data_IF_812421854395
#
_entry.id   IF_812421854395
#
_cell.length_a   1.000
_cell.length_b   1.000
_cell.length_c   1.000
_cell.angle_alpha   90.00
_cell.angle_beta   90.00
_cell.angle_gamma   90.00
#
_symmetry.space_group_name_H-M   'P 1'
#
loop_
_entity.id
_entity.type
_entity.pdbx_description
1 polymer ?
2 polymer ?
3 non-polymer ?
4 water ?
#
# COMPACT_ATOMS: atom_id res chain seq x y z
N UNK A 2 -5.95 26.94 9.31
CA UNK A 2 -7.36 27.04 9.76
C UNK A 2 -7.63 26.26 11.04
N UNK A 3 -8.54 26.77 11.86
CA UNK A 3 -8.93 26.11 13.10
C UNK A 3 -10.32 25.56 12.79
N UNK A 4 -10.36 24.27 12.45
CA UNK A 4 -11.58 23.60 12.06
C UNK A 4 -12.78 23.69 13.00
N UNK A 5 -13.93 24.04 12.42
CA UNK A 5 -15.18 24.16 13.15
C UNK A 5 -16.07 22.97 12.83
N UNK A 6 -15.52 21.98 12.11
CA UNK A 6 -16.28 20.79 11.77
C UNK A 6 -16.73 20.15 13.07
N UNK A 7 -18.00 19.73 13.11
CA UNK A 7 -18.57 19.13 14.32
C UNK A 7 -18.39 17.61 14.39
N UNK A 8 -18.55 17.04 15.60
CA UNK A 8 -18.40 15.59 15.82
C UNK A 8 -19.44 14.80 15.02
N UNK A 9 -20.54 15.45 14.66
CA UNK A 9 -21.60 14.83 13.88
C UNK A 9 -21.89 15.71 12.67
N UNK A 10 -21.81 15.14 11.47
CA UNK A 10 -22.08 15.89 10.26
C UNK A 10 -22.97 15.08 9.34
N UNK A 11 -23.66 15.78 8.43
CA UNK A 11 -24.55 15.13 7.48
C UNK A 11 -23.89 15.14 6.10
N UNK A 12 -24.36 14.28 5.20
CA UNK A 12 -23.79 14.19 3.87
C UNK A 12 -24.86 14.07 2.79
N UNK A 13 -24.70 14.85 1.72
CA UNK A 13 -25.60 14.81 0.57
C UNK A 13 -24.70 14.56 -0.62
N UNK A 14 -25.13 13.67 -1.52
CA UNK A 14 -24.29 13.35 -2.66
C UNK A 14 -25.05 13.05 -3.94
N UNK A 15 -24.42 13.40 -5.07
CA UNK A 15 -24.99 13.14 -6.38
C UNK A 15 -23.85 12.67 -7.28
N UNK A 16 -23.98 11.45 -7.79
CA UNK A 16 -22.96 10.88 -8.68
C UNK A 16 -23.52 10.65 -10.08
N UNK A 17 -22.83 11.18 -11.06
CA UNK A 17 -23.22 10.98 -12.45
C UNK A 17 -22.06 10.17 -13.04
N UNK A 18 -22.38 9.05 -13.68
CA UNK A 18 -21.31 8.25 -14.22
C UNK A 18 -21.61 7.47 -15.47
N UNK A 19 -20.57 6.82 -15.97
CA UNK A 19 -20.69 6.01 -17.18
C UNK A 19 -19.59 4.96 -17.14
N UNK A 20 -19.98 3.70 -17.14
CA UNK A 20 -19.03 2.60 -17.11
C UNK A 20 -19.26 1.69 -18.31
N UNK A 21 -18.22 1.53 -19.13
CA UNK A 21 -18.30 0.70 -20.33
C UNK A 21 -19.53 1.05 -21.16
N UNK A 22 -19.86 2.33 -21.20
CA UNK A 22 -21.00 2.78 -21.99
C UNK A 22 -22.33 2.88 -21.26
N UNK A 23 -22.41 2.35 -20.05
CA UNK A 23 -23.64 2.39 -19.29
C UNK A 23 -23.73 3.65 -18.43
N UNK A 24 -24.68 4.52 -18.77
CA UNK A 24 -24.87 5.77 -18.03
C UNK A 24 -25.74 5.54 -16.80
N UNK A 25 -25.45 6.25 -15.72
CA UNK A 25 -26.23 6.11 -14.50
C UNK A 25 -26.10 7.32 -13.59
N UNK A 26 -27.04 7.44 -12.67
CA UNK A 26 -27.06 8.52 -11.68
C UNK A 26 -27.39 7.88 -10.35
N UNK A 27 -26.62 8.23 -9.32
CA UNK A 27 -26.86 7.70 -7.98
C UNK A 27 -26.91 8.85 -6.98
N UNK A 28 -27.92 8.83 -6.12
CA UNK A 28 -28.06 9.86 -5.11
C UNK A 28 -27.73 9.27 -3.75
N UNK A 29 -27.06 10.06 -2.92
CA UNK A 29 -26.69 9.58 -1.60
C UNK A 29 -27.07 10.51 -0.48
N UNK A 30 -27.47 9.92 0.64
CA UNK A 30 -27.86 10.67 1.83
C UNK A 30 -27.21 9.94 2.99
N UNK A 31 -26.32 10.62 3.71
CA UNK A 31 -25.65 9.97 4.82
C UNK A 31 -25.27 10.91 5.95
N UNK A 32 -24.33 10.45 6.76
CA UNK A 32 -23.85 11.22 7.89
C UNK A 32 -22.59 10.56 8.42
N UNK A 33 -21.92 11.22 9.35
CA UNK A 33 -20.71 10.62 9.88
C UNK A 33 -20.13 11.34 11.07
N UNK A 34 -19.07 10.76 11.64
CA UNK A 34 -18.38 11.31 12.80
C UNK A 34 -16.96 11.58 12.32
N UNK A 35 -16.70 12.80 11.86
CA UNK A 35 -15.38 13.19 11.37
C UNK A 35 -14.19 12.81 12.24
N UNK A 36 -14.30 13.07 13.54
CA UNK A 36 -13.20 12.77 14.44
C UNK A 36 -13.04 11.29 14.81
N UNK A 37 -14.04 10.47 14.48
CA UNK A 37 -13.95 9.03 14.75
C UNK A 37 -13.54 8.35 13.44
N UNK A 38 -13.57 9.10 12.35
CA UNK A 38 -13.21 8.55 11.04
C UNK A 38 -14.23 7.55 10.52
N UNK A 39 -15.50 7.77 10.84
CA UNK A 39 -16.55 6.86 10.41
C UNK A 39 -17.69 7.58 9.71
N UNK A 40 -18.26 6.95 8.70
CA UNK A 40 -19.38 7.53 7.98
C UNK A 40 -20.22 6.42 7.35
N UNK A 41 -21.47 6.74 7.06
CA UNK A 41 -22.37 5.77 6.44
C UNK A 41 -23.28 6.54 5.50
N UNK A 42 -23.83 5.85 4.50
CA UNK A 42 -24.68 6.53 3.54
C UNK A 42 -25.67 5.60 2.87
N UNK A 43 -26.85 6.14 2.57
CA UNK A 43 -27.89 5.40 1.87
C UNK A 43 -27.78 5.84 0.42
N UNK A 44 -27.52 4.89 -0.47
CA UNK A 44 -27.37 5.19 -1.89
C UNK A 44 -28.52 4.63 -2.71
N UNK A 45 -29.01 5.44 -3.66
CA UNK A 45 -30.12 5.03 -4.51
C UNK A 45 -29.83 5.31 -5.99
N UNK A 46 -30.01 4.30 -6.83
CA UNK A 46 -29.80 4.47 -8.27
C UNK A 46 -31.04 5.16 -8.82
N UNK A 47 -30.85 6.36 -9.36
CA UNK A 47 -31.96 7.15 -9.91
C UNK A 47 -32.13 6.96 -11.41
N UNK A 48 -31.02 6.67 -12.09
CA UNK A 48 -31.02 6.45 -13.54
C UNK A 48 -30.04 5.33 -13.85
N UNK A 49 -30.36 4.53 -14.86
CA UNK A 49 -29.47 3.44 -15.25
C UNK A 49 -29.67 2.13 -14.50
N UNK A 50 -30.75 2.03 -13.75
CA UNK A 50 -31.02 0.80 -13.00
C UNK A 50 -31.60 -0.27 -13.93
N UNK A 51 -31.15 -1.52 -13.78
CA UNK A 51 -30.16 -1.99 -12.82
C UNK A 51 -28.75 -1.89 -13.40
N UNK A 52 -27.77 -1.57 -12.57
CA UNK A 52 -26.39 -1.46 -13.04
C UNK A 52 -25.89 -2.81 -13.53
N UNK A 53 -25.25 -2.84 -14.71
CA UNK A 53 -24.71 -4.08 -15.28
C UNK A 53 -23.26 -4.37 -14.92
N UNK A 54 -22.76 -3.73 -13.88
CA UNK A 54 -21.39 -3.94 -13.45
C UNK A 54 -21.29 -3.96 -11.93
N UNK A 55 -20.15 -4.41 -11.42
CA UNK A 55 -19.92 -4.51 -9.99
C UNK A 55 -20.02 -3.18 -9.27
N UNK A 56 -20.98 -3.07 -8.37
CA UNK A 56 -21.19 -1.84 -7.61
C UNK A 56 -19.94 -1.45 -6.83
N UNK A 57 -19.17 -2.44 -6.41
CA UNK A 57 -17.96 -2.19 -5.63
C UNK A 57 -16.98 -1.20 -6.27
N UNK A 58 -16.90 -1.15 -7.60
CA UNK A 58 -15.94 -0.23 -8.20
C UNK A 58 -16.28 1.23 -7.91
N UNK A 59 -17.52 1.50 -7.55
CA UNK A 59 -17.98 2.86 -7.28
C UNK A 59 -17.87 3.34 -5.84
N UNK A 60 -17.92 2.40 -4.89
CA UNK A 60 -17.96 2.76 -3.49
C UNK A 60 -16.97 3.75 -2.90
N UNK A 61 -15.70 3.72 -3.28
CA UNK A 61 -14.78 4.69 -2.68
C UNK A 61 -14.98 6.09 -3.24
N UNK A 62 -15.82 6.22 -4.25
CA UNK A 62 -16.06 7.54 -4.84
C UNK A 62 -17.21 8.29 -4.19
N UNK A 63 -17.93 7.65 -3.28
CA UNK A 63 -19.06 8.33 -2.66
C UNK A 63 -18.62 9.26 -1.54
N UNK B 2 -14.47 11.05 0.96
CA UNK B 2 -14.30 12.29 1.71
C UNK B 2 -13.40 12.01 2.90
N UNK B 3 -12.12 12.30 2.73
CA UNK B 3 -11.12 12.05 3.77
C UNK B 3 -11.32 12.89 5.03
N UNK B 4 -12.35 13.72 5.06
CA UNK B 4 -12.65 14.50 6.26
C UNK B 4 -13.03 13.44 7.30
N UNK B 5 -13.62 12.35 6.82
CA UNK B 5 -14.00 11.27 7.71
C UNK B 5 -12.87 10.28 7.86
N UNK B 6 -11.85 10.71 8.60
CA UNK B 6 -10.68 9.92 8.89
C UNK B 6 -10.15 10.43 10.22
N UNK B 7 -9.83 9.52 11.13
CA UNK B 7 -9.33 9.93 12.44
C UNK B 7 -7.86 10.33 12.37
N UNK B 8 -7.61 11.62 12.46
CA UNK B 8 -6.24 12.13 12.41
C UNK B 8 -5.66 12.43 13.78
N UNK B 9 -4.46 11.90 14.08
CA UNK B 9 -3.83 12.14 15.37
C UNK B 9 -3.30 13.57 15.37
N UNK B 10 -3.10 14.14 16.55
CA UNK B 10 -2.63 15.52 16.67
C UNK B 10 -1.30 15.84 15.98
N UNK B 11 -0.40 14.86 15.90
CA UNK B 11 0.90 15.11 15.29
C UNK B 11 0.95 15.11 13.76
N UNK B 12 -0.18 14.84 13.11
CA UNK B 12 -0.22 14.85 11.66
C UNK B 12 -1.22 15.89 11.19
N UNK B 13 -0.75 16.91 10.44
CA UNK B 13 -1.67 17.95 9.96
C UNK B 13 -2.82 17.30 9.18
N UNK B 14 -4.03 17.75 9.49
CA UNK B 14 -5.25 17.23 8.87
C UNK B 14 -5.62 18.17 7.73
N UNK B 15 -5.17 17.85 6.53
CA UNK B 15 -5.43 18.67 5.35
C UNK B 15 -6.92 18.88 5.08
N UNK B 16 -7.70 17.87 5.41
CA UNK B 16 -9.13 17.89 5.14
C UNK B 16 -10.01 18.67 6.09
N UNK B 17 -9.79 18.51 7.39
CA UNK B 17 -10.61 19.26 8.34
C UNK B 17 -10.21 20.74 8.32
N UNK B 18 -9.04 21.03 7.76
CA UNK B 18 -8.56 22.42 7.65
C UNK B 18 -9.17 23.07 6.42
N UNK B 19 -9.65 22.25 5.49
CA UNK B 19 -10.19 22.76 4.23
C UNK B 19 -11.57 23.38 4.23
N UNK B 20 -12.02 23.92 5.35
CA UNK B 20 -13.33 24.52 5.37
C UNK B 20 -13.29 25.90 6.01
N UNK B 21 -14.33 26.72 5.79
CA UNK B 21 -15.56 26.49 5.01
C UNK B 21 -15.51 26.41 3.47
N UNK B 22 -14.40 26.79 2.86
CA UNK B 22 -14.32 26.78 1.40
C UNK B 22 -14.43 25.41 0.74
N UNK B 23 -13.95 24.37 1.42
CA UNK B 23 -14.04 23.03 0.87
C UNK B 23 -12.82 22.58 0.07
N UNK B 24 -12.91 21.40 -0.52
CA UNK B 24 -11.82 20.87 -1.32
C UNK B 24 -12.37 19.91 -2.36
N UNK B 25 -11.52 19.49 -3.29
CA UNK B 25 -11.94 18.55 -4.30
C UNK B 25 -10.86 17.51 -4.45
N UNK B 26 -11.20 16.38 -5.06
CA UNK B 26 -10.22 15.35 -5.30
C UNK B 26 -10.45 14.69 -6.64
N UNK B 27 -9.38 14.12 -7.18
CA UNK B 27 -9.41 13.43 -8.47
C UNK B 27 -8.75 12.09 -8.21
N UNK B 28 -9.24 11.05 -8.84
CA UNK B 28 -8.69 9.72 -8.62
C UNK B 28 -8.66 8.86 -9.86
N UNK B 29 -7.57 8.12 -10.03
CA UNK B 29 -7.48 7.19 -11.13
C UNK B 29 -7.49 5.81 -10.49
N UNK B 30 -8.24 4.90 -11.10
CA UNK B 30 -8.35 3.52 -10.62
C UNK B 30 -7.87 2.66 -11.78
N UNK B 31 -6.72 2.04 -11.61
CA UNK B 31 -6.16 1.19 -12.67
C UNK B 31 -6.26 -0.27 -12.26
N UNK B 32 -7.17 -1.00 -12.91
CA UNK B 32 -7.36 -2.41 -12.59
C UNK B 32 -6.38 -3.30 -13.36
N UNK B 33 -6.00 -4.42 -12.75
CA UNK B 33 -5.02 -5.33 -13.35
C UNK B 33 -5.39 -5.94 -14.70
N UNK B 34 -6.67 -5.94 -15.05
CA UNK B 34 -7.05 -6.51 -16.34
C UNK B 34 -7.34 -5.46 -17.41
N UNK B 35 -6.86 -4.24 -17.17
CA UNK B 35 -7.05 -3.19 -18.17
C UNK B 35 -8.13 -2.17 -17.88
N UNK B 36 -9.04 -2.50 -16.98
CA UNK B 36 -10.08 -1.54 -16.65
C UNK B 36 -9.47 -0.29 -16.07
N UNK B 37 -9.97 0.87 -16.49
CA UNK B 37 -9.48 2.15 -15.99
C UNK B 37 -10.64 3.06 -15.65
N UNK B 38 -10.63 3.61 -14.44
CA UNK B 38 -11.68 4.52 -14.02
C UNK B 38 -11.10 5.84 -13.53
N UNK B 39 -11.89 6.88 -13.67
CA UNK B 39 -11.53 8.21 -13.19
C UNK B 39 -12.71 8.68 -12.40
N UNK B 40 -12.46 9.14 -11.18
CA UNK B 40 -13.53 9.63 -10.33
C UNK B 40 -13.10 10.99 -9.80
N UNK B 41 -14.06 11.90 -9.68
CA UNK B 41 -13.77 13.22 -9.16
C UNK B 41 -14.90 13.59 -8.21
N UNK B 42 -14.60 14.45 -7.26
CA UNK B 42 -15.61 14.89 -6.30
C UNK B 42 -15.28 16.29 -5.84
N UNK B 43 -16.27 17.16 -5.88
CA UNK B 43 -16.08 18.52 -5.41
C UNK B 43 -16.91 18.56 -4.14
N UNK B 44 -16.22 18.75 -3.01
CA UNK B 44 -16.87 18.76 -1.72
C UNK B 44 -17.04 20.17 -1.17
N UNK B 45 -18.28 20.50 -0.83
CA UNK B 45 -18.60 21.81 -0.27
C UNK B 45 -19.33 21.62 1.05
N UNK B 46 -19.50 22.71 1.78
CA UNK B 46 -20.17 22.65 3.07
C UNK B 46 -21.24 23.73 3.22
N UNK B 47 -22.40 23.30 3.70
CA UNK B 47 -23.53 24.20 3.93
C UNK B 47 -24.12 23.79 5.27
N UNK B 48 -24.05 24.68 6.26
CA UNK B 48 -24.56 24.33 7.57
C UNK B 48 -23.71 23.20 8.11
N UNK B 49 -24.33 22.07 8.44
CA UNK B 49 -23.58 20.93 8.95
C UNK B 49 -23.63 19.78 7.97
N UNK B 50 -23.83 20.10 6.69
CA UNK B 50 -23.92 19.09 5.66
C UNK B 50 -22.86 19.23 4.58
N UNK B 51 -22.17 18.15 4.28
CA UNK B 51 -21.17 18.15 3.21
C UNK B 51 -21.90 17.77 1.95
N UNK B 52 -21.67 18.53 0.88
CA UNK B 52 -22.30 18.24 -0.40
C UNK B 52 -21.23 17.69 -1.31
N UNK B 53 -21.57 16.65 -2.08
CA UNK B 53 -20.63 16.01 -2.97
C UNK B 53 -21.12 15.95 -4.41
N UNK B 54 -20.35 16.55 -5.31
CA UNK B 54 -20.68 16.51 -6.74
C UNK B 54 -19.66 15.52 -7.32
N UNK B 55 -20.10 14.29 -7.54
CA UNK B 55 -19.24 13.23 -8.02
C UNK B 55 -19.44 12.82 -9.47
N UNK B 56 -18.34 12.53 -10.15
CA UNK B 56 -18.38 12.06 -11.53
C UNK B 56 -17.54 10.78 -11.55
N UNK B 57 -18.04 9.75 -12.21
CA UNK B 57 -17.33 8.48 -12.29
C UNK B 57 -17.37 7.94 -13.71
N UNK B 58 -16.20 7.68 -14.28
CA UNK B 58 -16.12 7.14 -15.63
C UNK B 58 -15.21 5.93 -15.65
N UNK B 59 -15.67 4.86 -16.29
CA UNK B 59 -14.88 3.65 -16.39
C UNK B 59 -14.88 3.10 -17.80
N UNK B 60 -13.73 2.64 -18.27
CA UNK B 60 -13.62 2.10 -19.62
C UNK B 60 -12.69 0.90 -19.67
N UNK B 61 -12.72 0.21 -20.80
CA UNK B 61 -11.85 -0.93 -21.06
C UNK B 61 -11.98 -2.16 -20.16
N UNK B 62 -13.13 -2.33 -19.52
CA UNK B 62 -13.33 -3.51 -18.71
C UNK B 62 -13.70 -4.67 -19.62
N UNK B 63 -13.01 -5.81 -19.49
CA UNK B 63 -13.30 -6.98 -20.33
C UNK B 63 -14.76 -7.36 -20.10
N UNK B 64 -15.53 -7.61 -21.18
CA UNK B 64 -16.94 -7.96 -21.01
C UNK B 64 -17.22 -9.18 -20.13
N UNK B 65 -16.28 -10.11 -20.08
CA UNK B 65 -16.45 -11.32 -19.27
C UNK B 65 -15.63 -11.26 -17.98
N UNK B 66 -15.09 -10.08 -17.70
CA UNK B 66 -14.29 -9.89 -16.50
C UNK B 66 -15.14 -9.83 -15.25
N UNK B 67 -14.52 -9.84 -14.05
CA UNK B 67 -15.25 -9.79 -12.79
C UNK B 67 -16.10 -8.55 -12.56
N UNK B 68 -15.72 -7.43 -13.16
CA UNK B 68 -16.49 -6.21 -12.99
C UNK B 68 -17.78 -6.24 -13.81
N UNK B 69 -17.69 -6.53 -15.10
CA UNK B 69 -18.88 -6.56 -15.92
C UNK B 69 -19.76 -7.77 -15.65
N UNK B 70 -19.17 -8.80 -15.02
CA UNK B 70 -19.93 -9.99 -14.68
C UNK B 70 -20.39 -9.99 -13.22
N UNK B 71 -20.14 -8.89 -12.52
CA UNK B 71 -20.54 -8.74 -11.13
C UNK B 71 -20.11 -9.89 -10.24
N UNK B 72 -18.80 -10.16 -10.22
CA UNK B 72 -18.25 -11.25 -9.44
C UNK B 72 -17.47 -10.77 -8.22
N UNK B 73 -17.58 -9.49 -7.87
CA UNK B 73 -16.84 -8.97 -6.73
C UNK B 73 -17.64 -9.15 -5.44
N UNK B 74 -16.92 -9.30 -4.34
CA UNK B 74 -17.57 -9.48 -3.04
C UNK B 74 -17.35 -8.27 -2.14
N UNK B 75 -16.16 -7.69 -2.19
CA UNK B 75 -15.84 -6.54 -1.36
C UNK B 75 -14.43 -6.05 -1.63
N UNK B 76 -14.12 -4.86 -1.14
CA UNK B 76 -12.77 -4.33 -1.23
C UNK B 76 -12.16 -4.80 0.08
N UNK B 77 -10.89 -5.20 0.05
CA UNK B 77 -10.23 -5.60 1.28
C UNK B 77 -9.86 -4.29 1.95
N UNK B 78 -9.55 -4.35 3.25
CA UNK B 78 -9.13 -3.15 3.97
C UNK B 78 -7.85 -2.70 3.26
N UNK B 79 -7.44 -1.47 3.49
CA UNK B 79 -6.24 -0.96 2.82
C UNK B 79 -5.50 0.08 3.64
N UNK B 80 -4.33 0.46 3.16
CA UNK B 80 -3.53 1.49 3.80
C UNK B 80 -3.06 2.42 2.69
N UNK B 81 -3.58 3.64 2.73
CA UNK B 81 -3.24 4.67 1.76
C UNK B 81 -1.97 5.40 2.17
N UNK B 82 -1.05 5.57 1.23
CA UNK B 82 0.20 6.28 1.50
C UNK B 82 0.03 7.71 1.01
N UNK B 83 0.06 8.65 1.96
CA UNK B 83 -0.13 10.07 1.68
C UNK B 83 1.17 10.83 1.60
N UNK B 84 1.33 11.62 0.54
CA UNK B 84 2.54 12.41 0.38
C UNK B 84 2.31 13.50 -0.64
N UNK B 85 3.28 14.40 -0.76
CA UNK B 85 3.15 15.50 -1.71
C UNK B 85 3.85 15.18 -3.02
N UNK B 86 3.17 15.44 -4.12
CA UNK B 86 3.73 15.24 -5.46
C UNK B 86 3.61 16.58 -6.17
N UNK B 87 4.76 17.22 -6.37
CA UNK B 87 4.78 18.53 -7.03
C UNK B 87 3.87 19.48 -6.27
N UNK B 88 3.96 19.43 -4.94
CA UNK B 88 3.18 20.30 -4.09
C UNK B 88 1.72 19.95 -3.85
N UNK B 89 1.26 18.84 -4.45
CA UNK B 89 -0.13 18.42 -4.30
C UNK B 89 -0.25 17.17 -3.44
N UNK B 90 -1.11 17.21 -2.43
CA UNK B 90 -1.30 16.05 -1.55
C UNK B 90 -1.83 14.91 -2.40
N UNK B 91 -1.14 13.77 -2.33
CA UNK B 91 -1.47 12.61 -3.11
C UNK B 91 -1.55 11.34 -2.26
N UNK B 92 -2.50 10.48 -2.59
CA UNK B 92 -2.64 9.23 -1.86
C UNK B 92 -2.57 8.07 -2.83
N UNK B 93 -1.58 7.19 -2.64
CA UNK B 93 -1.42 6.01 -3.49
C UNK B 93 -1.84 4.79 -2.68
N UNK B 94 -2.60 3.88 -3.30
CA UNK B 94 -3.04 2.69 -2.58
C UNK B 94 -2.99 1.42 -3.38
N UNK B 95 -2.57 0.35 -2.72
CA UNK B 95 -2.55 -0.99 -3.29
C UNK B 95 -3.91 -1.53 -2.88
N UNK B 96 -4.89 -1.46 -3.78
CA UNK B 96 -6.23 -1.95 -3.49
C UNK B 96 -6.48 -3.33 -4.06
N UNK B 97 -7.44 -4.04 -3.48
CA UNK B 97 -7.77 -5.37 -3.98
C UNK B 97 -9.22 -5.72 -3.71
N UNK B 98 -9.88 -6.24 -4.73
CA UNK B 98 -11.27 -6.67 -4.61
C UNK B 98 -11.26 -8.18 -4.43
N UNK B 99 -12.01 -8.66 -3.44
CA UNK B 99 -12.13 -10.10 -3.22
C UNK B 99 -13.20 -10.53 -4.21
N UNK B 100 -12.95 -11.63 -4.92
CA UNK B 100 -13.91 -12.12 -5.90
C UNK B 100 -14.48 -13.47 -5.47
N UNK B 101 -15.58 -13.86 -6.10
CA UNK B 101 -16.17 -15.16 -5.80
C UNK B 101 -15.10 -16.16 -6.23
N UNK B 102 -15.04 -17.30 -5.56
CA UNK B 102 -14.04 -18.29 -5.91
C UNK B 102 -12.79 -18.12 -5.07
N UNK B 103 -12.85 -17.19 -4.11
CA UNK B 103 -11.76 -16.91 -3.20
C UNK B 103 -10.44 -16.50 -3.87
N UNK B 104 -10.51 -15.48 -4.71
CA UNK B 104 -9.33 -14.97 -5.41
C UNK B 104 -9.39 -13.44 -5.38
N UNK B 105 -8.27 -12.78 -5.62
CA UNK B 105 -8.26 -11.32 -5.60
C UNK B 105 -8.00 -10.68 -6.96
N UNK B 106 -8.51 -9.46 -7.09
CA UNK B 106 -8.44 -8.66 -8.29
C UNK B 106 -7.88 -7.31 -7.88
N UNK B 107 -6.64 -7.04 -8.29
CA UNK B 107 -5.96 -5.80 -7.91
C UNK B 107 -6.28 -4.54 -8.67
N UNK B 108 -6.20 -3.42 -7.95
CA UNK B 108 -6.44 -2.11 -8.52
C UNK B 108 -5.52 -1.12 -7.83
N UNK B 109 -4.87 -0.26 -8.61
CA UNK B 109 -3.99 0.75 -8.04
C UNK B 109 -4.70 2.08 -8.04
N UNK B 110 -4.71 2.73 -6.88
CA UNK B 110 -5.36 4.02 -6.71
C UNK B 110 -4.36 5.16 -6.58
N UNK B 111 -4.68 6.29 -7.21
CA UNK B 111 -3.91 7.50 -7.00
C UNK B 111 -4.95 8.60 -6.90
N UNK B 112 -5.01 9.25 -5.75
CA UNK B 112 -5.95 10.33 -5.53
C UNK B 112 -5.15 11.59 -5.27
N UNK B 113 -5.57 12.70 -5.87
CA UNK B 113 -4.91 13.97 -5.59
C UNK B 113 -5.98 14.80 -4.91
N UNK B 114 -5.58 15.50 -3.84
CA UNK B 114 -6.50 16.31 -3.06
C UNK B 114 -6.11 17.78 -3.18
N UNK B 115 -7.07 18.64 -3.46
CA UNK B 115 -6.79 20.08 -3.61
C UNK B 115 -7.75 20.93 -2.79
N UNK B 116 -7.22 21.56 -1.76
CA UNK B 116 -8.04 22.42 -0.90
C UNK B 116 -8.25 23.79 -1.51
N UNK B 117 -9.38 24.40 -1.19
CA UNK B 117 -9.69 25.74 -1.68
C UNK B 117 -9.50 26.74 -0.54
N UNK B 118 -9.17 26.22 0.63
CA UNK B 118 -8.97 27.06 1.81
C UNK B 118 -7.53 27.56 1.85
N UNK B 119 -7.35 28.84 2.12
CA UNK B 119 -6.01 29.42 2.18
C UNK B 119 -5.31 29.16 3.51
N UNK B 120 -3.99 29.07 3.45
CA UNK B 120 -3.20 28.85 4.66
C UNK B 120 -3.18 27.45 5.25
N UNK B 121 -3.68 26.47 4.51
CA UNK B 121 -3.71 25.11 5.01
C UNK B 121 -2.30 24.56 5.26
N UNK B 122 -2.10 23.96 6.42
CA UNK B 122 -0.81 23.39 6.76
C UNK B 122 -0.71 22.00 6.16
N UNK B 123 0.30 21.79 5.32
CA UNK B 123 0.50 20.51 4.64
C UNK B 123 1.15 19.45 5.52
N UNK B 124 0.66 18.20 5.43
CA UNK B 124 1.23 17.11 6.23
C UNK B 124 2.43 16.50 5.52
N UNK B 125 3.21 15.73 6.27
CA UNK B 125 4.35 15.05 5.70
C UNK B 125 3.90 13.67 5.28
N UNK B 126 4.83 12.81 4.88
CA UNK B 126 4.49 11.46 4.47
C UNK B 126 3.79 10.74 5.62
N UNK B 127 2.63 10.16 5.35
CA UNK B 127 1.92 9.43 6.39
C UNK B 127 0.99 8.38 5.79
N UNK B 128 0.17 7.76 6.63
CA UNK B 128 -0.71 6.71 6.16
C UNK B 128 -2.13 6.87 6.65
N UNK B 129 -3.07 6.27 5.94
CA UNK B 129 -4.47 6.29 6.35
C UNK B 129 -5.02 4.89 6.11
N UNK B 130 -5.33 4.18 7.19
CA UNK B 130 -5.91 2.86 7.05
C UNK B 130 -7.37 3.05 6.69
N UNK B 131 -7.89 2.17 5.84
CA UNK B 131 -9.28 2.25 5.42
C UNK B 131 -9.97 0.90 5.48
N UNK B 132 -11.29 0.94 5.60
CA UNK B 132 -12.12 -0.24 5.53
C UNK B 132 -13.49 0.23 5.07
N UNK B 133 -13.81 -0.06 3.82
CA UNK B 133 -15.11 0.32 3.28
C UNK B 133 -15.93 -0.95 3.11
N UNK B 134 -17.22 -0.84 3.40
CA UNK B 134 -18.09 -2.00 3.32
C UNK B 134 -19.52 -1.69 2.96
N UNK B 135 -20.11 -2.57 2.15
CA UNK B 135 -21.51 -2.45 1.81
C UNK B 135 -22.18 -3.27 2.91
N UNK B 136 -22.84 -2.57 3.84
CA UNK B 136 -23.50 -3.23 4.96
C UNK B 136 -24.69 -4.06 4.52
N UNK B 137 -25.40 -3.58 3.50
CA UNK B 137 -26.55 -4.29 2.95
C UNK B 137 -26.98 -3.66 1.65
N UNK B 138 -27.74 -4.40 0.86
CA UNK B 138 -28.18 -3.92 -0.45
C UNK B 138 -29.33 -4.78 -0.92
N UNK B 139 -30.11 -4.26 -1.87
CA UNK B 139 -31.20 -5.06 -2.41
C UNK B 139 -30.64 -5.87 -3.57
N UNK B 140 -31.45 -6.76 -4.12
CA UNK B 140 -31.01 -7.65 -5.20
C UNK B 140 -30.08 -7.03 -6.25
N UNK B 141 -30.54 -5.99 -6.92
CA UNK B 141 -29.76 -5.34 -7.98
C UNK B 141 -28.91 -4.15 -7.57
N UNK B 142 -28.76 -3.95 -6.26
CA UNK B 142 -27.96 -2.84 -5.75
C UNK B 142 -28.56 -1.47 -6.07
N UNK B 143 -29.87 -1.42 -6.29
CA UNK B 143 -30.54 -0.16 -6.56
C UNK B 143 -30.53 0.66 -5.27
N UNK B 144 -30.49 -0.06 -4.15
CA UNK B 144 -30.45 0.54 -2.82
C UNK B 144 -29.28 -0.09 -2.09
N UNK B 145 -28.35 0.76 -1.65
CA UNK B 145 -27.16 0.28 -0.96
C UNK B 145 -26.85 1.08 0.31
N UNK B 146 -26.48 0.37 1.37
CA UNK B 146 -26.10 0.99 2.64
C UNK B 146 -24.59 0.85 2.69
N UNK B 147 -23.88 1.97 2.63
CA UNK B 147 -22.42 1.96 2.64
C UNK B 147 -21.84 2.49 3.95
N UNK B 148 -20.64 2.02 4.28
CA UNK B 148 -19.97 2.44 5.51
C UNK B 148 -18.46 2.42 5.33
N UNK B 149 -17.78 3.37 5.97
CA UNK B 149 -16.32 3.43 5.91
C UNK B 149 -15.73 3.83 7.25
N UNK B 150 -14.58 3.26 7.56
CA UNK B 150 -13.85 3.56 8.78
C UNK B 150 -12.43 3.86 8.30
N UNK B 151 -11.85 4.97 8.74
CA UNK B 151 -10.50 5.36 8.33
C UNK B 151 -9.74 5.99 9.48
N UNK B 152 -8.46 5.63 9.59
CA UNK B 152 -7.61 6.12 10.67
C UNK B 152 -6.23 6.47 10.14
N UNK B 153 -5.80 7.71 10.33
CA UNK B 153 -4.49 8.17 9.86
C UNK B 153 -3.44 7.82 10.92
N UNK B 154 -2.23 7.49 10.48
CA UNK B 154 -1.15 7.17 11.41
C UNK B 154 0.22 7.36 10.77
N UNK B 155 1.27 7.18 11.58
CA UNK B 155 2.64 7.37 11.13
C UNK B 155 3.41 6.08 10.86
N UNK B 156 2.70 4.96 10.81
CA UNK B 156 3.34 3.68 10.56
C UNK B 156 4.34 3.27 11.63
N UNK B 157 5.11 2.23 11.34
CA UNK B 157 6.15 1.69 12.22
C UNK B 157 6.41 0.22 11.94
N UNK C 2 3.27 -27.19 10.05
CA UNK C 2 4.52 -27.24 10.85
C UNK C 2 4.42 -26.49 12.16
N UNK C 3 5.06 -27.03 13.19
CA UNK C 3 5.08 -26.39 14.49
C UNK C 3 6.51 -25.83 14.60
N UNK C 4 6.63 -24.54 14.32
CA UNK C 4 7.92 -23.86 14.30
C UNK C 4 8.82 -23.99 15.53
N UNK C 5 10.07 -24.36 15.27
CA UNK C 5 11.07 -24.49 16.32
C UNK C 5 12.02 -23.29 16.27
N UNK C 6 11.66 -22.29 15.47
CA UNK C 6 12.47 -21.09 15.36
C UNK C 6 12.56 -20.45 16.74
N UNK C 7 13.76 -20.05 17.13
CA UNK C 7 13.99 -19.46 18.44
C UNK C 7 13.79 -17.95 18.49
N UNK C 8 13.62 -17.39 19.71
CA UNK C 8 13.42 -15.95 19.91
C UNK C 8 14.62 -15.15 19.44
N UNK C 9 15.77 -15.79 19.39
CA UNK C 9 17.01 -15.16 18.93
C UNK C 9 17.62 -16.04 17.84
N UNK C 10 17.90 -15.45 16.69
CA UNK C 10 18.49 -16.18 15.58
C UNK C 10 19.60 -15.36 14.94
N UNK C 11 20.53 -16.04 14.28
CA UNK C 11 21.64 -15.38 13.61
C UNK C 11 21.36 -15.34 12.12
N UNK C 12 22.06 -14.47 11.40
CA UNK C 12 21.88 -14.33 9.97
C UNK C 12 23.20 -14.19 9.22
N UNK C 13 23.33 -14.93 8.13
CA UNK C 13 24.51 -14.88 7.27
C UNK C 13 23.97 -14.59 5.88
N UNK C 14 24.63 -13.71 5.14
CA UNK C 14 24.14 -13.37 3.82
C UNK C 14 25.21 -13.04 2.81
N UNK C 15 24.92 -13.38 1.55
CA UNK C 15 25.83 -13.09 0.45
C UNK C 15 24.98 -12.60 -0.72
N UNK C 16 25.21 -11.35 -1.14
CA UNK C 16 24.48 -10.78 -2.27
C UNK C 16 25.40 -10.54 -3.45
N UNK C 17 24.97 -11.02 -4.62
CA UNK C 17 25.73 -10.81 -5.84
C UNK C 17 24.79 -9.98 -6.69
N UNK C 18 25.27 -8.85 -7.20
CA UNK C 18 24.40 -8.03 -8.00
C UNK C 18 25.04 -7.22 -9.09
N UNK C 19 24.19 -6.56 -9.87
CA UNK C 19 24.64 -5.73 -10.96
C UNK C 19 23.57 -4.68 -11.21
N UNK C 20 23.94 -3.42 -11.06
CA UNK C 20 23.00 -2.31 -11.27
C UNK C 20 23.54 -1.38 -12.34
N UNK C 21 22.77 -1.20 -13.41
CA UNK C 21 23.16 -0.34 -14.52
C UNK C 21 24.58 -0.67 -15.00
N UNK C 22 24.91 -1.96 -14.97
CA UNK C 22 26.22 -2.39 -15.43
C UNK C 22 27.29 -2.52 -14.37
N UNK C 23 27.04 -1.97 -13.19
CA UNK C 23 28.02 -2.04 -12.12
C UNK C 23 27.87 -3.32 -11.28
N UNK C 24 28.88 -4.18 -11.36
CA UNK C 24 28.87 -5.44 -10.63
C UNK C 24 29.38 -5.25 -9.20
N UNK C 25 28.80 -6.00 -8.27
CA UNK C 25 29.22 -5.90 -6.87
C UNK C 25 28.85 -7.13 -6.05
N UNK C 26 29.50 -7.26 -4.90
CA UNK C 26 29.25 -8.35 -3.99
C UNK C 26 29.20 -7.77 -2.59
N UNK C 27 28.19 -8.13 -1.83
CA UNK C 27 28.04 -7.64 -0.47
C UNK C 27 27.82 -8.80 0.48
N UNK C 28 28.52 -8.79 1.61
CA UNK C 28 28.37 -9.84 2.59
C UNK C 28 27.67 -9.27 3.82
N UNK C 29 26.82 -10.07 4.43
CA UNK C 29 26.10 -9.62 5.60
C UNK C 29 26.17 -10.59 6.77
N UNK C 30 26.27 -10.02 7.96
CA UNK C 30 26.33 -10.80 9.19
C UNK C 30 25.39 -10.09 10.15
N UNK C 31 24.32 -10.77 10.55
CA UNK C 31 23.37 -10.13 11.45
C UNK C 31 22.69 -11.08 12.41
N UNK C 32 21.59 -10.61 12.97
CA UNK C 32 20.82 -11.39 13.93
C UNK C 32 19.46 -10.74 14.09
N UNK C 33 18.55 -11.41 14.77
CA UNK C 33 17.24 -10.83 14.96
C UNK C 33 16.36 -11.59 15.93
N UNK C 34 15.19 -11.01 16.20
CA UNK C 34 14.20 -11.58 17.10
C UNK C 34 12.97 -11.85 16.25
N UNK C 35 12.85 -13.08 15.72
CA UNK C 35 11.72 -13.45 14.87
C UNK C 35 10.33 -13.09 15.40
N UNK C 36 10.08 -13.36 16.68
CA UNK C 36 8.77 -13.09 17.24
C UNK C 36 8.51 -11.63 17.58
N UNK C 37 9.56 -10.81 17.54
CA UNK C 37 9.44 -9.38 17.79
C UNK C 37 9.36 -8.66 16.43
N UNK C 38 9.71 -9.38 15.38
CA UNK C 38 9.70 -8.80 14.04
C UNK C 38 10.82 -7.79 13.85
N UNK C 39 11.95 -8.01 14.50
CA UNK C 39 13.08 -7.10 14.39
C UNK C 39 14.37 -7.82 14.05
N UNK C 40 15.19 -7.17 13.22
CA UNK C 40 16.47 -7.74 12.83
C UNK C 40 17.44 -6.61 12.48
N UNK C 41 18.74 -6.92 12.53
CA UNK C 41 19.76 -5.95 12.20
C UNK C 41 20.90 -6.71 11.55
N UNK C 42 21.70 -6.01 10.77
CA UNK C 42 22.79 -6.68 10.07
C UNK C 42 23.93 -5.72 9.71
N UNK C 43 25.15 -6.26 9.72
CA UNK C 43 26.33 -5.50 9.34
C UNK C 43 26.62 -5.92 7.91
N UNK C 44 26.62 -4.94 7.01
CA UNK C 44 26.85 -5.20 5.59
C UNK C 44 28.19 -4.64 5.12
N UNK C 45 28.92 -5.43 4.35
CA UNK C 45 30.21 -5.00 3.83
C UNK C 45 30.33 -5.27 2.33
N UNK C 46 30.74 -4.25 1.58
CA UNK C 46 30.93 -4.38 0.14
C UNK C 46 32.27 -5.07 -0.07
N UNK C 47 32.23 -6.28 -0.64
CA UNK C 47 33.43 -7.06 -0.88
C UNK C 47 34.01 -6.88 -2.28
N UNK C 48 33.16 -6.51 -3.22
CA UNK C 48 33.56 -6.27 -4.60
C UNK C 48 32.70 -5.16 -5.18
N UNK C 49 33.30 -4.33 -6.03
CA UNK C 49 32.56 -3.24 -6.65
C UNK C 49 32.54 -1.95 -5.86
N UNK C 50 33.35 -1.84 -4.82
CA UNK C 50 33.39 -0.63 -4.01
C UNK C 50 34.19 0.46 -4.72
N UNK C 51 33.72 1.71 -4.66
CA UNK C 51 32.50 2.16 -4.00
C UNK C 51 31.31 2.08 -4.96
N UNK C 52 30.13 1.74 -4.44
CA UNK C 52 28.95 1.64 -5.29
C UNK C 52 28.59 3.02 -5.87
N UNK C 53 28.30 3.06 -7.17
CA UNK C 53 27.95 4.31 -7.85
C UNK C 53 26.45 4.60 -7.88
N UNK C 54 25.69 3.92 -7.03
CA UNK C 54 24.24 4.13 -6.98
C UNK C 54 23.75 4.14 -5.54
N UNK C 55 22.50 4.57 -5.35
CA UNK C 55 21.89 4.64 -4.03
C UNK C 55 21.79 3.29 -3.35
N UNK C 56 22.46 3.17 -2.20
CA UNK C 56 22.47 1.93 -1.44
C UNK C 56 21.04 1.51 -1.05
N UNK C 57 20.19 2.50 -0.82
CA UNK C 57 18.80 2.26 -0.44
C UNK C 57 18.03 1.28 -1.33
N UNK C 58 18.32 1.26 -2.63
CA UNK C 58 17.57 0.36 -3.48
C UNK C 58 17.81 -1.12 -3.14
N UNK C 59 18.93 -1.40 -2.47
CA UNK C 59 19.30 -2.76 -2.12
C UNK C 59 18.80 -3.28 -0.78
N UNK C 60 18.59 -2.37 0.16
CA UNK C 60 18.24 -2.77 1.52
C UNK C 60 17.13 -3.77 1.80
N UNK C 61 16.00 -3.71 1.09
CA UNK C 61 14.95 -4.68 1.39
C UNK C 61 15.30 -6.07 0.87
N UNK C 62 16.39 -6.18 0.11
CA UNK C 62 16.78 -7.48 -0.42
C UNK C 62 17.72 -8.26 0.51
N UNK C 63 18.17 -7.63 1.59
CA UNK C 63 19.08 -8.31 2.49
C UNK C 63 18.35 -9.28 3.41
N UNK D 2 13.67 -11.11 4.67
CA UNK D 2 13.31 -12.36 5.33
C UNK D 2 12.12 -12.11 6.23
N UNK D 3 10.93 -12.40 5.71
CA UNK D 3 9.70 -12.17 6.44
C UNK D 3 9.53 -13.02 7.70
N UNK D 4 10.53 -13.87 7.99
CA UNK D 4 10.49 -14.66 9.21
C UNK D 4 10.56 -13.63 10.32
N UNK D 5 11.25 -12.53 10.03
CA UNK D 5 11.39 -11.45 11.00
C UNK D 5 10.26 -10.44 10.87
N UNK D 6 9.08 -10.89 11.29
CA UNK D 6 7.87 -10.09 11.27
C UNK D 6 7.00 -10.64 12.39
N UNK D 7 6.44 -9.76 13.21
CA UNK D 7 5.61 -10.19 14.32
C UNK D 7 4.21 -10.59 13.83
N UNK D 8 3.95 -11.89 13.83
CA UNK D 8 2.65 -12.39 13.38
C UNK D 8 1.73 -12.72 14.53
N UNK D 9 0.50 -12.18 14.51
CA UNK D 9 -0.47 -12.45 15.57
C UNK D 9 -0.98 -13.87 15.38
N UNK D 10 -1.49 -14.46 16.45
CA UNK D 10 -1.98 -15.84 16.41
C UNK D 10 -3.07 -16.14 15.38
N UNK D 11 -3.91 -15.17 15.05
CA UNK D 11 -4.99 -15.40 14.12
C UNK D 11 -4.63 -15.37 12.64
N UNK D 12 -3.36 -15.11 12.33
CA UNK D 12 -2.92 -15.09 10.94
C UNK D 12 -1.82 -16.12 10.74
N UNK D 13 -2.07 -17.14 9.89
CA UNK D 13 -1.04 -18.16 9.65
C UNK D 13 0.27 -17.50 9.24
N UNK D 14 1.35 -17.95 9.86
CA UNK D 14 2.69 -17.42 9.61
C UNK D 14 3.38 -18.35 8.61
N UNK D 15 3.27 -18.02 7.34
CA UNK D 15 3.83 -18.80 6.24
C UNK D 15 5.34 -19.01 6.39
N UNK D 16 6.01 -18.01 6.91
CA UNK D 16 7.45 -18.02 7.05
C UNK D 16 8.02 -18.83 8.20
N UNK D 17 7.45 -18.68 9.39
CA UNK D 17 7.98 -19.45 10.51
C UNK D 17 7.62 -20.92 10.36
N UNK D 18 6.65 -21.22 9.50
CA UNK D 18 6.24 -22.60 9.23
C UNK D 18 7.15 -23.24 8.20
N UNK D 19 7.85 -22.42 7.43
CA UNK D 19 8.72 -22.90 6.36
C UNK D 19 10.05 -23.52 6.72
N UNK D 20 10.16 -24.06 7.93
CA UNK D 20 11.42 -24.67 8.32
C UNK D 20 11.21 -26.06 8.90
N UNK D 21 12.28 -26.87 8.97
CA UNK D 21 13.67 -26.62 8.56
C UNK D 21 14.03 -26.52 7.08
N UNK D 22 13.13 -26.88 6.17
CA UNK D 22 13.48 -26.84 4.75
C UNK D 22 13.75 -25.47 4.15
N UNK D 23 13.10 -24.44 4.69
CA UNK D 23 13.32 -23.08 4.20
C UNK D 23 12.38 -22.63 3.10
N UNK D 24 12.60 -21.41 2.61
CA UNK D 24 11.77 -20.86 1.55
C UNK D 24 12.58 -19.89 0.71
N UNK D 25 12.02 -19.47 -0.40
CA UNK D 25 12.71 -18.51 -1.25
C UNK D 25 11.71 -17.46 -1.66
N UNK D 26 12.22 -16.32 -2.13
CA UNK D 26 11.34 -15.27 -2.61
C UNK D 26 11.91 -14.59 -3.83
N UNK D 27 11.02 -14.02 -4.63
CA UNK D 27 11.39 -13.30 -5.84
C UNK D 27 10.69 -11.96 -5.74
N UNK D 28 11.35 -10.90 -6.19
CA UNK D 28 10.77 -9.57 -6.10
C UNK D 28 11.07 -8.70 -7.30
N UNK D 29 10.07 -7.94 -7.73
CA UNK D 29 10.25 -7.00 -8.81
C UNK D 29 10.09 -5.62 -8.16
N UNK D 30 10.98 -4.70 -8.52
CA UNK D 30 10.94 -3.33 -8.01
C UNK D 30 10.80 -2.44 -9.21
N UNK D 31 9.62 -1.83 -9.36
CA UNK D 31 9.35 -0.95 -10.50
C UNK D 31 9.35 0.50 -10.05
N UNK D 32 10.41 1.22 -10.40
CA UNK D 32 10.53 2.62 -10.02
C UNK D 32 9.80 3.53 -11.01
N UNK D 33 9.26 4.63 -10.52
CA UNK D 33 8.48 5.53 -11.36
C UNK D 33 9.20 6.21 -12.52
N UNK D 34 10.53 6.20 -12.52
CA UNK D 34 11.24 6.82 -13.63
C UNK D 34 11.81 5.80 -14.61
N UNK D 35 11.33 4.57 -14.55
CA UNK D 35 11.79 3.55 -15.47
C UNK D 35 12.73 2.51 -14.91
N UNK D 36 13.36 2.80 -13.78
CA UNK D 36 14.26 1.83 -13.19
C UNK D 36 13.51 0.57 -12.84
N UNK D 37 14.11 -0.59 -13.11
CA UNK D 37 13.50 -1.87 -12.81
C UNK D 37 14.53 -2.79 -12.18
N UNK D 38 14.19 -3.36 -11.04
CA UNK D 38 15.10 -4.28 -10.37
C UNK D 38 14.41 -5.60 -10.08
N UNK D 39 15.20 -6.65 -10.03
CA UNK D 39 14.72 -7.98 -9.70
C UNK D 39 15.64 -8.48 -8.61
N UNK D 40 15.07 -8.95 -7.52
CA UNK D 40 15.86 -9.46 -6.42
C UNK D 40 15.31 -10.83 -6.06
N UNK D 41 16.21 -11.74 -5.70
CA UNK D 41 15.81 -13.08 -5.31
C UNK D 41 16.63 -13.48 -4.10
N UNK D 42 16.06 -14.33 -3.27
CA UNK D 42 16.76 -14.79 -2.08
C UNK D 42 16.32 -16.19 -1.76
N UNK D 43 17.29 -17.08 -1.56
CA UNK D 43 16.98 -18.44 -1.19
C UNK D 43 17.43 -18.52 0.26
N UNK D 44 16.45 -18.72 1.15
CA UNK D 44 16.74 -18.79 2.57
C UNK D 44 16.76 -20.21 3.12
N UNK D 45 17.86 -20.55 3.77
CA UNK D 45 18.03 -21.86 4.38
C UNK D 45 18.36 -21.69 5.85
N UNK D 46 18.35 -22.80 6.58
CA UNK D 46 18.64 -22.77 8.01
C UNK D 46 19.60 -23.87 8.43
N UNK D 47 20.59 -23.49 9.23
CA UNK D 47 21.57 -24.43 9.76
C UNK D 47 21.82 -24.00 11.20
N UNK D 48 21.49 -24.87 12.14
CA UNK D 48 21.66 -24.51 13.54
C UNK D 48 20.67 -23.40 13.82
N UNK D 49 21.15 -22.27 14.34
CA UNK D 49 20.27 -21.14 14.64
C UNK D 49 20.60 -19.98 13.72
N UNK D 50 21.15 -20.28 12.55
CA UNK D 50 21.54 -19.26 11.58
C UNK D 50 20.82 -19.38 10.25
N UNK D 51 20.21 -18.28 9.81
CA UNK D 51 19.54 -18.26 8.52
C UNK D 51 20.59 -17.86 7.50
N UNK D 52 20.67 -18.59 6.41
CA UNK D 52 21.63 -18.29 5.35
C UNK D 52 20.83 -17.71 4.19
N UNK D 53 21.37 -16.66 3.59
CA UNK D 53 20.70 -15.98 2.48
C UNK D 53 21.57 -15.90 1.23
N UNK D 54 21.07 -16.47 0.14
CA UNK D 54 21.76 -16.42 -1.14
C UNK D 54 20.94 -15.42 -1.96
N UNK D 55 21.45 -14.21 -2.06
CA UNK D 55 20.74 -13.12 -2.74
C UNK D 55 21.35 -12.69 -4.07
N UNK D 56 20.48 -12.37 -5.02
CA UNK D 56 20.88 -11.87 -6.33
C UNK D 56 20.07 -10.59 -6.52
N UNK D 57 20.73 -9.55 -7.03
CA UNK D 57 20.04 -8.27 -7.25
C UNK D 57 20.49 -7.70 -8.59
N UNK D 58 19.53 -7.45 -9.47
CA UNK D 58 19.83 -6.88 -10.77
C UNK D 58 18.95 -5.66 -11.02
N UNK D 59 19.56 -4.58 -11.48
CA UNK D 59 18.81 -3.35 -11.74
C UNK D 59 19.20 -2.78 -13.09
N UNK D 60 18.21 -2.30 -13.84
CA UNK D 60 18.46 -1.73 -15.16
C UNK D 60 17.57 -0.53 -15.43
N UNK D 61 17.91 0.18 -16.51
CA UNK D 61 17.14 1.32 -16.98
C UNK D 61 17.02 2.52 -16.05
N UNK D 62 17.95 2.68 -15.12
CA UNK D 62 17.92 3.84 -14.24
C UNK D 62 18.53 5.01 -15.01
N UNK D 63 17.83 6.16 -15.03
CA UNK D 63 18.35 7.33 -15.74
C UNK D 63 19.69 7.72 -15.11
N UNK D 64 20.72 7.99 -15.92
CA UNK D 64 22.03 8.36 -15.37
C UNK D 64 22.06 9.56 -14.41
N UNK D 65 21.13 10.49 -14.60
CA UNK D 65 21.07 11.68 -13.76
C UNK D 65 19.92 11.59 -12.76
N UNK D 66 19.35 10.39 -12.66
CA UNK D 66 18.24 10.17 -11.74
C UNK D 66 18.71 10.09 -10.29
N UNK D 67 17.76 10.08 -9.33
CA UNK D 67 18.11 10.02 -7.91
C UNK D 67 18.88 8.78 -7.48
N UNK D 68 18.69 7.67 -8.19
CA UNK D 68 19.39 6.44 -7.84
C UNK D 68 20.85 6.48 -8.26
N UNK D 69 21.12 6.76 -9.54
CA UNK D 69 22.50 6.81 -10.00
C UNK D 69 23.25 8.03 -9.46
N UNK D 70 22.52 9.04 -8.99
CA UNK D 70 23.16 10.22 -8.44
C UNK D 70 23.19 10.20 -6.91
N UNK D 71 22.78 9.07 -6.32
CA UNK D 71 22.78 8.90 -4.87
C UNK D 71 22.10 10.04 -4.11
N UNK D 72 20.85 10.31 -4.45
CA UNK D 72 20.10 11.39 -3.81
C UNK D 72 19.00 10.88 -2.88
N UNK D 73 19.02 9.60 -2.56
CA UNK D 73 18.00 9.04 -1.67
C UNK D 73 18.41 9.20 -0.21
N UNK D 74 17.42 9.35 0.66
CA UNK D 74 17.69 9.51 2.08
C UNK D 74 17.24 8.28 2.87
N UNK D 75 16.11 7.69 2.48
CA UNK D 75 15.60 6.51 3.16
C UNK D 75 14.30 6.03 2.53
N UNK D 76 13.88 4.83 2.87
CA UNK D 76 12.59 4.31 2.41
C UNK D 76 11.65 4.76 3.51
N UNK D 77 10.44 5.17 3.15
CA UNK D 77 9.48 5.54 4.17
C UNK D 77 8.94 4.21 4.69
N UNK D 78 8.27 4.24 5.83
CA UNK D 78 7.68 3.04 6.38
C UNK D 78 6.65 2.62 5.34
N UNK D 79 6.19 1.37 5.40
CA UNK D 79 5.21 0.90 4.42
C UNK D 79 4.30 -0.16 5.00
N UNK D 80 3.29 -0.52 4.22
CA UNK D 80 2.36 -1.57 4.60
C UNK D 80 2.21 -2.48 3.40
N UNK D 81 2.69 -3.71 3.55
CA UNK D 81 2.65 -4.72 2.51
C UNK D 81 1.31 -5.44 2.53
N UNK D 82 0.70 -5.60 1.35
CA UNK D 82 -0.57 -6.30 1.24
C UNK D 82 -0.27 -7.73 0.78
N UNK D 83 -0.57 -8.68 1.67
CA UNK D 83 -0.31 -10.09 1.44
C UNK D 83 -1.55 -10.85 1.01
N UNK D 84 -1.43 -11.58 -0.10
CA UNK D 84 -2.55 -12.37 -0.61
C UNK D 84 -2.04 -13.46 -1.54
N UNK D 85 -2.93 -14.36 -1.95
CA UNK D 85 -2.54 -15.44 -2.84
C UNK D 85 -2.85 -15.10 -4.29
N UNK D 86 -1.88 -15.36 -5.17
CA UNK D 86 -2.04 -15.12 -6.60
C UNK D 86 -1.75 -16.45 -7.27
N UNK D 87 -2.77 -17.08 -7.81
CA UNK D 87 -2.63 -18.37 -8.47
C UNK D 87 -1.95 -19.34 -7.50
N UNK D 88 -2.41 -19.31 -6.25
CA UNK D 88 -1.87 -20.21 -5.22
C UNK D 88 -0.54 -19.86 -4.59
N UNK D 89 0.06 -18.74 -5.00
CA UNK D 89 1.37 -18.34 -4.48
C UNK D 89 1.24 -17.11 -3.58
N UNK D 90 1.80 -17.18 -2.38
CA UNK D 90 1.73 -16.03 -1.46
C UNK D 90 2.47 -14.88 -2.10
N UNK D 91 1.77 -13.75 -2.20
CA UNK D 91 2.30 -12.55 -2.85
C UNK D 91 2.13 -11.31 -1.98
N UNK D 92 3.12 -10.43 -2.02
CA UNK D 92 3.06 -9.20 -1.26
C UNK D 92 3.26 -8.01 -2.19
N UNK D 93 2.26 -7.14 -2.28
CA UNK D 93 2.36 -5.94 -3.11
C UNK D 93 2.52 -4.74 -2.19
N UNK D 94 3.43 -3.83 -2.55
CA UNK D 94 3.65 -2.66 -1.70
C UNK D 94 3.82 -1.36 -2.47
N UNK D 95 3.22 -0.30 -1.90
CA UNK D 95 3.33 1.04 -2.43
C UNK D 95 4.54 1.58 -1.67
N UNK D 96 5.72 1.54 -2.29
CA UNK D 96 6.93 2.01 -1.62
C UNK D 96 7.34 3.40 -2.07
N UNK D 97 8.08 4.11 -1.21
CA UNK D 97 8.54 5.45 -1.56
C UNK D 97 9.86 5.78 -0.90
N UNK D 98 10.78 6.30 -1.70
CA UNK D 98 12.09 6.72 -1.21
C UNK D 98 12.01 8.23 -1.00
N UNK D 99 12.47 8.68 0.16
CA UNK D 99 12.50 10.12 0.44
C UNK D 99 13.80 10.59 -0.21
N UNK D 100 13.74 11.68 -0.95
CA UNK D 100 14.92 12.22 -1.62
C UNK D 100 15.36 13.53 -1.01
N UNK D 101 16.58 13.94 -1.33
CA UNK D 101 17.09 15.23 -0.86
C UNK D 101 16.16 16.23 -1.52
N UNK D 102 15.91 17.36 -0.86
CA UNK D 102 15.02 18.35 -1.42
C UNK D 102 13.58 18.16 -0.99
N UNK D 103 13.38 17.25 -0.05
CA UNK D 103 12.06 16.96 0.51
C UNK D 103 10.99 16.57 -0.52
N UNK D 104 11.30 15.56 -1.33
CA UNK D 104 10.37 15.05 -2.33
C UNK D 104 10.44 13.53 -2.32
N UNK D 105 9.44 12.87 -2.89
CA UNK D 105 9.43 11.42 -2.89
C UNK D 105 9.56 10.78 -4.27
N UNK D 106 10.10 9.57 -4.26
CA UNK D 106 10.37 8.78 -5.45
C UNK D 106 9.71 7.43 -5.23
N UNK D 107 8.65 7.16 -5.97
CA UNK D 107 7.88 5.93 -5.82
C UNK D 107 8.41 4.68 -6.50
N UNK D 108 8.14 3.55 -5.87
CA UNK D 108 8.55 2.26 -6.40
C UNK D 108 7.46 1.26 -6.02
N UNK D 109 7.06 0.43 -6.96
CA UNK D 109 6.05 -0.58 -6.68
C UNK D 109 6.74 -1.92 -6.49
N UNK D 110 6.43 -2.58 -5.38
CA UNK D 110 7.01 -3.89 -5.07
C UNK D 110 6.02 -5.02 -5.24
N UNK D 111 6.49 -6.15 -5.77
CA UNK D 111 5.70 -7.36 -5.81
C UNK D 111 6.68 -8.46 -5.47
N UNK D 112 6.42 -9.13 -4.36
CA UNK D 112 7.27 -10.21 -3.92
C UNK D 112 6.42 -11.47 -3.90
N UNK D 113 6.99 -12.58 -4.39
CA UNK D 113 6.29 -13.86 -4.33
C UNK D 113 7.14 -14.71 -3.40
N UNK D 114 6.47 -15.42 -2.50
CA UNK D 114 7.14 -16.26 -1.52
C UNK D 114 6.79 -17.72 -1.77
N UNK D 115 7.80 -18.59 -1.76
CA UNK D 115 7.57 -20.01 -2.01
C UNK D 115 8.28 -20.90 -1.00
N UNK D 116 7.48 -21.55 -0.15
CA UNK D 116 8.04 -22.43 0.87
C UNK D 116 8.42 -23.79 0.30
N UNK D 117 9.42 -24.42 0.90
CA UNK D 117 9.86 -25.75 0.48
C UNK D 117 9.35 -26.76 1.50
N UNK D 118 8.74 -26.26 2.57
CA UNK D 118 8.22 -27.10 3.63
C UNK D 118 6.83 -27.62 3.28
N UNK D 119 6.60 -28.91 3.49
CA UNK D 119 5.32 -29.51 3.17
C UNK D 119 4.24 -29.23 4.23
N UNK D 120 3.00 -29.14 3.78
CA UNK D 120 1.88 -28.92 4.68
C UNK D 120 1.72 -27.55 5.31
N UNK D 121 2.37 -26.54 4.75
CA UNK D 121 2.26 -25.19 5.31
C UNK D 121 0.84 -24.66 5.15
N UNK D 122 0.33 -24.06 6.22
CA UNK D 122 -1.01 -23.49 6.20
C UNK D 122 -0.93 -22.08 5.62
N UNK D 123 -1.69 -21.84 4.56
CA UNK D 123 -1.67 -20.54 3.89
C UNK D 123 -2.56 -19.50 4.57
N UNK D 124 -2.06 -18.26 4.66
CA UNK D 124 -2.85 -17.20 5.30
C UNK D 124 -3.82 -16.58 4.30
N UNK D 125 -4.79 -15.86 4.82
CA UNK D 125 -5.75 -15.18 3.96
C UNK D 125 -5.18 -13.80 3.72
N UNK D 126 -5.97 -12.91 3.12
CA UNK D 126 -5.51 -11.55 2.84
C UNK D 126 -5.15 -10.85 4.14
N UNK D 127 -3.95 -10.27 4.21
CA UNK D 127 -3.55 -9.55 5.41
C UNK D 127 -2.49 -8.50 5.10
N UNK D 128 -1.95 -7.89 6.16
CA UNK D 128 -0.97 -6.83 6.00
C UNK D 128 0.26 -7.01 6.84
N UNK D 129 1.35 -6.41 6.41
CA UNK D 129 2.58 -6.44 7.19
C UNK D 129 3.17 -5.04 7.14
N UNK D 130 3.19 -4.36 8.28
CA UNK D 130 3.76 -3.03 8.35
C UNK D 130 5.27 -3.21 8.39
N UNK D 131 5.99 -2.30 7.74
CA UNK D 131 7.45 -2.37 7.70
C UNK D 131 8.09 -1.02 7.96
N UNK D 132 9.32 -1.07 8.45
CA UNK D 132 10.13 0.12 8.63
C UNK D 132 11.57 -0.35 8.58
N UNK D 133 12.24 -0.03 7.47
CA UNK D 133 13.63 -0.42 7.30
C UNK D 133 14.47 0.85 7.38
N UNK D 134 15.63 0.74 8.01
CA UNK D 134 16.48 1.90 8.18
C UNK D 134 17.96 1.59 8.23
N UNK D 135 18.75 2.48 7.63
CA UNK D 135 20.20 2.37 7.67
C UNK D 135 20.53 3.15 8.93
N UNK D 136 20.92 2.43 9.98
CA UNK D 136 21.25 3.05 11.27
C UNK D 136 22.51 3.91 11.19
N UNK D 137 23.48 3.46 10.42
CA UNK D 137 24.73 4.18 10.24
C UNK D 137 25.50 3.57 9.09
N UNK D 138 26.45 4.32 8.55
CA UNK D 138 27.22 3.85 7.41
C UNK D 138 28.47 4.72 7.27
N UNK D 139 29.49 4.21 6.59
CA UNK D 139 30.67 5.03 6.38
C UNK D 139 30.43 5.87 5.13
N UNK D 140 31.37 6.77 4.83
CA UNK D 140 31.24 7.66 3.69
C UNK D 140 30.66 7.07 2.41
N UNK D 141 31.29 6.03 1.87
CA UNK D 141 30.86 5.41 0.63
C UNK D 141 29.90 4.23 0.77
N UNK D 142 29.41 3.99 1.97
CA UNK D 142 28.49 2.89 2.23
C UNK D 142 29.15 1.53 2.04
N UNK D 143 30.47 1.45 2.19
CA UNK D 143 31.15 0.17 2.07
C UNK D 143 30.79 -0.65 3.30
N UNK D 144 30.45 0.04 4.37
CA UNK D 144 30.05 -0.59 5.62
C UNK D 144 28.72 0.02 6.03
N UNK D 145 27.70 -0.82 6.17
CA UNK D 145 26.37 -0.36 6.53
C UNK D 145 25.73 -1.16 7.65
N UNK D 146 25.09 -0.47 8.59
CA UNK D 146 24.39 -1.11 9.70
C UNK D 146 22.91 -0.97 9.33
N UNK D 147 22.25 -2.09 9.06
CA UNK D 147 20.85 -2.08 8.66
C UNK D 147 19.92 -2.62 9.73
N UNK D 148 18.67 -2.16 9.72
CA UNK D 148 17.68 -2.58 10.72
C UNK D 148 16.28 -2.58 10.14
N UNK D 149 15.45 -3.54 10.56
CA UNK D 149 14.07 -3.59 10.08
C UNK D 149 13.15 -4.03 11.21
N UNK D 150 11.96 -3.44 11.22
CA UNK D 150 10.91 -3.75 12.20
C UNK D 150 9.68 -4.04 11.34
N UNK D 151 9.03 -5.17 11.56
CA UNK D 151 7.86 -5.53 10.77
C UNK D 151 6.80 -6.19 11.66
N UNK D 152 5.54 -5.84 11.42
CA UNK D 152 4.43 -6.37 12.21
C UNK D 152 3.25 -6.71 11.31
N UNK D 153 2.78 -7.95 11.38
CA UNK D 153 1.64 -8.37 10.58
C UNK D 153 0.33 -8.04 11.31
N UNK D 154 -0.71 -7.71 10.55
CA UNK D 154 -2.00 -7.40 11.14
C UNK D 154 -3.14 -7.58 10.14
N UNK D 155 -4.36 -7.40 10.62
CA UNK D 155 -5.55 -7.58 9.80
C UNK D 155 -6.22 -6.28 9.35
N UNK D 156 -5.53 -5.17 9.53
CA UNK D 156 -6.08 -3.89 9.11
C UNK D 156 -7.32 -3.50 9.90
N UNK D 157 -8.12 -2.60 9.33
CA UNK D 157 -9.36 -2.13 9.93
C UNK D 157 -9.05 -0.95 10.84
X LIG E 1 -3.55 28.70 12.18
X LIG F 1 -24.62 -9.15 -0.46
X LIG G 1 0.14 -28.93 12.10
X LIG H 1 23.75 9.10 6.51
#
# INVERSE_FOLDING_TARGET
>A
APMSLIKPEMKIKLLMEGNVNGHQFVIEGDGKGHPFEGKQSMDLVVKEGAPLPFAYDILTTAX
>B
XNRVFAKYPDHIPDYFKQSFPKGFSWERSLMFEDGGVCIATNDITLKGDTFFNKVRFDGVNFPPNGPVMQKKTLKWEASTEKMYLRDGVLTGDITMALLLKGDVHYRCDFRTTYKSRQEGVKLPGYHFVDHCISILRHDKDYNEVKLYEHAVAHSGLPDNVK
>C
APMSLIKPEMKIKLLMEGNVNGHQFVIEGDGKGHPFEGKQSMDLVVKEGAPLPFAYDILTTAX
>D
XNRVFAKYPDHIPDYFKQSFPKGFSWERSLMFEDGGVCIATNDITLKGDTFFNKVRFDGVNFPPNGPVMQKKTLKWEASTEKMYLRDGVLTGDITMALLLKGDVHYRCDFRTTYKSRQEGVKLPGYHFVDHCISILRHDKDYNEVKLYEHAVAHSGLPDNVK
>E hetero
1 NI NI
>F hetero
1 NI NI
>G hetero
1 NI NI
>H hetero
1 NI NI
#
